data_IF_962277560311
#
_entry.id   IF_962277560311
#
_cell.length_a   1.000
_cell.length_b   1.000
_cell.length_c   1.000
_cell.angle_alpha   90.00
_cell.angle_beta   90.00
_cell.angle_gamma   90.00
#
_symmetry.space_group_name_H-M   'P 1'
#
loop_
_entity.id
_entity.type
_entity.pdbx_description
1 polymer ?
#
# COMPACT_ATOMS: atom_id res chain seq x y z
N UNK A 1 9.17 -1.26 1.44
CA UNK A 1 9.29 -0.15 0.67
C UNK A 1 10.45 0.38 0.98
N UNK A 2 11.17 0.46 2.18
CA UNK A 2 12.71 1.55 2.37
C UNK A 2 13.89 0.64 1.88
N UNK A 3 13.68 -0.56 1.99
CA UNK A 3 13.96 -1.85 1.25
C UNK A 3 14.43 -1.70 0.11
N UNK A 4 13.30 -0.74 -0.88
CA UNK A 4 13.71 -0.80 -2.48
C UNK A 4 13.95 0.77 -3.19
N UNK A 5 14.44 1.34 -1.45
CA UNK A 5 14.74 2.65 -1.88
C UNK A 5 14.02 3.99 -1.94
N UNK A 6 12.80 3.89 -1.86
CA UNK A 6 11.58 4.52 -1.85
C UNK A 6 11.77 5.15 -0.06
N UNK A 7 11.21 6.54 -0.46
CA UNK A 7 11.39 7.88 0.52
C UNK A 7 9.68 7.48 1.12
N UNK A 8 9.28 7.18 2.49
CA UNK A 8 8.08 6.71 3.51
C UNK A 8 7.92 7.83 4.03
N UNK A 9 6.76 8.37 4.16
CA UNK A 9 6.75 9.40 5.02
C UNK A 9 4.90 9.23 5.47
N UNK A 10 4.71 9.43 6.84
CA UNK A 10 3.48 9.56 7.87
C UNK A 10 2.50 10.02 7.29
N UNK A 11 1.26 10.01 6.86
CA UNK A 11 0.30 11.42 6.53
C UNK A 11 -0.45 12.09 7.87
N UNK A 12 -0.41 13.27 8.01
CA UNK A 12 -0.82 13.72 9.03
C UNK A 12 -2.32 13.05 9.80
N UNK A 13 -2.09 12.88 10.97
CA UNK A 13 -3.35 12.36 11.50
C UNK A 13 -4.66 12.46 11.18
N UNK A 14 -4.69 13.95 11.03
CA UNK A 14 -6.21 14.44 10.56
C UNK A 14 -6.22 13.87 9.22
N UNK A 15 -5.86 13.51 7.90
CA UNK A 15 -5.83 12.97 7.31
C UNK A 15 -6.56 11.60 6.57
N UNK A 16 -7.84 11.43 6.47
CA UNK A 16 -8.96 10.52 6.02
C UNK A 16 -8.45 9.30 4.96
N UNK A 17 -8.02 9.66 4.02
CA UNK A 17 -7.28 9.09 2.81
C UNK A 17 -6.96 8.28 2.96
N UNK A 18 -5.21 8.22 3.37
CA UNK A 18 -4.54 7.73 3.24
C UNK A 18 -3.63 7.72 4.37
N UNK A 19 -2.78 6.54 4.68
CA UNK A 19 -1.84 6.82 6.26
C UNK A 19 -0.06 7.17 5.70
N UNK A 20 0.32 6.53 5.17
CA UNK A 20 1.61 6.75 3.81
C UNK A 20 1.50 7.41 2.63
N UNK A 21 2.75 7.99 2.58
CA UNK A 21 2.96 8.38 1.24
C UNK A 21 4.40 8.51 0.49
N UNK A 22 4.44 7.16 -0.70
CA UNK A 22 5.68 6.21 -0.66
C UNK A 22 5.46 7.65 -2.29
N UNK A 23 7.40 7.92 -2.05
CA UNK A 23 7.77 8.55 -2.77
C UNK A 23 9.00 8.12 -3.46
N UNK A 24 9.25 7.96 -4.90
CA UNK A 24 10.32 7.42 -5.93
C UNK A 24 11.22 8.39 -6.12
N UNK A 25 12.71 8.71 -5.11
CA UNK A 25 13.07 9.74 -5.07
C UNK A 25 14.13 9.80 -6.44
N UNK A 26 13.97 8.99 -7.04
CA UNK A 26 14.39 8.82 -9.04
C UNK A 26 13.79 9.94 -10.06
N UNK A 27 12.46 9.89 -9.84
CA UNK A 27 11.55 10.30 -10.71
C UNK A 27 10.15 11.34 -10.11
N UNK A 28 10.30 11.61 -8.77
CA UNK A 28 9.49 12.34 -8.09
C UNK A 28 7.75 11.83 -8.10
N UNK A 29 7.92 10.99 -8.63
CA UNK A 29 6.22 9.94 -8.52
C UNK A 29 6.21 9.44 -6.97
N UNK A 30 4.60 9.75 -7.08
CA UNK A 30 4.22 9.44 -5.56
C UNK A 30 3.44 8.42 -5.46
N UNK A 31 2.84 7.62 -4.16
CA UNK A 31 1.90 6.43 -4.49
C UNK A 31 1.42 7.00 -3.14
N UNK A 32 0.17 6.90 -2.86
CA UNK A 32 -0.81 6.99 -1.40
C UNK A 32 -0.89 5.49 -0.59
N UNK A 33 -0.75 5.10 -0.01
CA UNK A 33 -1.52 3.68 0.88
C UNK A 33 -2.37 4.20 1.51
N UNK A 34 -3.56 3.65 1.73
CA UNK A 34 -3.98 3.13 3.16
C UNK A 34 -3.69 2.14 4.04
N UNK A 35 -3.47 1.85 5.38
CA UNK A 35 -3.45 0.63 5.90
C UNK A 35 -4.85 0.72 6.46
N UNK A 36 -5.07 -0.62 6.86
CA UNK A 36 -6.03 -1.06 7.61
C UNK A 36 -5.51 -2.04 8.12
N UNK A 37 -5.81 -2.00 9.37
CA UNK A 37 -5.08 -3.08 10.23
C UNK A 37 -6.48 -4.42 11.07
N UNK A 38 -6.56 -5.65 10.68
CA UNK A 38 -7.49 -6.56 11.15
C UNK A 38 -7.09 -7.31 12.60
N UNK A 39 -7.66 -7.59 13.48
CA UNK A 39 -7.48 -8.48 14.59
C UNK A 39 -8.26 -9.75 14.12
N UNK A 40 -9.24 -9.50 13.19
CA UNK A 40 -10.41 -10.92 13.18
C UNK A 40 -10.09 -10.75 11.52
N UNK A 41 -10.45 -12.21 10.90
CA UNK A 41 -10.25 -12.85 9.54
C UNK A 41 -12.03 -12.48 8.97
N UNK A 42 -13.09 -12.19 9.79
CA UNK A 42 -14.30 -11.92 9.43
C UNK A 42 -14.88 -10.64 9.67
N UNK A 43 -13.92 -9.48 10.22
CA UNK A 43 -14.53 -8.47 10.23
C UNK A 43 -14.86 -7.33 8.73
N UNK A 44 -16.21 -6.62 8.84
CA UNK A 44 -15.62 -6.32 7.49
C UNK A 44 -15.10 -5.18 7.63
N UNK A 45 -14.35 -4.59 6.70
CA UNK A 45 -13.29 -2.90 6.39
C UNK A 45 -14.35 -2.15 6.37
N UNK A 46 -14.69 -1.04 6.73
CA UNK A 46 -15.31 0.55 6.34
C UNK A 46 -14.14 1.40 5.43
N UNK A 47 -14.35 1.32 4.03
CA UNK A 47 -13.45 2.66 3.95
C UNK A 47 -14.66 3.71 3.44
N UNK A 48 -13.83 4.94 3.77
CA UNK A 48 -14.43 6.29 4.19
C UNK A 48 -14.47 7.56 3.04
N UNK A 49 -12.85 7.08 2.17
CA UNK A 49 -12.38 7.51 1.26
C UNK A 49 -11.45 6.60 0.31
N UNK A 50 -11.53 7.01 -1.00
CA UNK A 50 -10.78 6.42 -1.92
C UNK A 50 -9.61 7.34 -2.76
N UNK A 51 -9.69 8.53 -2.21
CA UNK A 51 -8.69 9.39 -2.07
C UNK A 51 -6.60 8.49 -2.02
N UNK A 52 -7.06 7.39 -2.26
CA UNK A 52 -5.41 6.52 -2.38
C UNK A 52 -4.88 5.62 -3.69
N UNK A 53 -3.94 4.99 -3.77
CA UNK A 53 -3.82 4.30 -4.73
C UNK A 53 -3.61 3.28 -4.72
N UNK A 54 -3.11 3.01 -3.04
CA UNK A 54 -3.42 1.14 -2.72
C UNK A 54 -4.01 0.73 -1.59
N UNK A 55 -4.77 -0.11 -1.27
CA UNK A 55 -4.75 -0.37 -0.07
C UNK A 55 -4.14 -1.74 0.82
N UNK A 56 -3.55 -1.31 1.78
CA UNK A 56 -2.69 -2.23 2.18
C UNK A 56 -3.35 -2.90 3.93
N UNK A 57 -3.81 -4.31 3.62
CA UNK A 57 -4.26 -4.67 4.70
C UNK A 57 -3.26 -5.32 5.08
N UNK A 58 -3.36 -5.31 6.49
CA UNK A 58 -2.77 -6.43 7.65
C UNK A 58 -3.40 -7.20 8.48
N UNK A 59 -2.91 -8.10 8.50
CA UNK A 59 -3.18 -9.35 9.82
C UNK A 59 -2.72 -9.33 11.19
N UNK A 60 -3.03 -9.95 12.17
CA UNK A 60 -2.22 -10.10 13.27
C UNK A 60 -1.40 -10.31 13.12
N UNK A 61 -0.01 -10.12 13.42
CA UNK A 61 1.16 -11.02 13.44
C UNK A 61 2.00 -12.16 13.86
N UNK A 62 2.00 -13.12 13.25
CA UNK A 62 2.78 -14.48 13.35
C UNK A 62 3.94 -13.88 13.69
N UNK A 63 4.48 -15.04 14.62
CA UNK A 63 6.16 -15.32 15.21
C UNK A 63 6.76 -16.29 14.31
N UNK A 64 8.21 -15.94 13.76
CA UNK A 64 9.21 -17.45 13.32
C UNK A 64 9.93 -16.20 13.98
N UNK A 65 10.83 -18.05 14.80
CA UNK A 65 12.00 -17.83 15.67
C UNK A 65 13.33 -17.89 14.88
N UNK A 66 13.68 -16.75 14.93
CA UNK A 66 15.59 -16.66 14.36
C UNK A 66 16.15 -16.86 15.62
N UNK A 67 17.50 -17.77 15.02
CA UNK A 67 18.76 -17.89 15.63
C UNK A 67 19.49 -17.04 15.86
N UNK A 68 19.94 -16.07 16.83
CA UNK A 68 20.73 -14.99 16.84
C UNK A 68 21.93 -15.35 17.90
N UNK A 69 23.43 -15.32 17.37
CA UNK A 69 24.55 -15.54 18.36
C UNK A 69 24.45 -14.33 18.96
N UNK A 70 24.62 -13.95 19.96
CA UNK A 70 25.15 -13.04 21.11
C UNK A 70 26.24 -13.88 22.14
N UNK A 71 27.12 -13.35 21.96
CA UNK A 71 28.32 -13.85 22.85
C UNK A 71 28.90 -15.02 22.52
N UNK A 72 28.75 -15.37 21.70
CA UNK A 72 29.14 -17.17 21.58
C UNK A 72 27.99 -17.95 21.07
N UNK A 73 26.58 -17.82 21.98
CA UNK A 73 25.95 -18.41 22.53
C UNK A 73 24.81 -17.97 21.21
N UNK A 74 24.25 -19.34 20.97
CA UNK A 74 23.13 -19.10 19.94
C UNK A 74 21.34 -19.32 20.56
N UNK A 75 20.68 -17.90 20.28
CA UNK A 75 19.77 -17.77 21.41
C UNK A 75 18.53 -17.58 20.10
N UNK A 76 17.42 -18.68 20.24
CA UNK A 76 16.02 -18.23 19.74
C UNK A 76 15.44 -17.43 19.98
N UNK A 77 15.40 -16.47 19.21
CA UNK A 77 14.29 -14.84 19.58
C UNK A 77 13.24 -15.06 18.21
N UNK A 78 12.07 -14.40 18.58
CA UNK A 78 10.83 -14.28 18.14
C UNK A 78 10.99 -13.25 17.33
N UNK A 79 10.73 -13.45 15.66
CA UNK A 79 10.58 -12.16 15.23
C UNK A 79 8.84 -11.78 14.60
N UNK A 80 8.33 -10.66 14.86
CA UNK A 80 7.03 -10.49 14.29
C UNK A 80 7.10 -10.74 12.84
N UNK A 81 6.30 -11.52 11.91
CA UNK A 81 5.79 -11.39 10.75
C UNK A 81 4.13 -10.76 10.30
N UNK A 82 4.27 -10.29 9.71
CA UNK A 82 2.64 -9.44 9.40
C UNK A 82 2.27 -10.79 8.23
N UNK A 83 1.38 -11.00 7.44
CA UNK A 83 0.42 -11.54 6.37
C UNK A 83 -0.23 -9.72 5.43
N UNK A 84 0.50 -9.55 4.55
CA UNK A 84 0.05 -8.29 4.12
C UNK A 84 -0.41 -8.62 2.68
N UNK A 85 -1.63 -7.60 2.49
CA UNK A 85 -2.72 -7.61 1.29
C UNK A 85 -2.09 -6.56 0.51
N UNK A 86 -2.34 -6.01 -0.76
CA UNK A 86 -2.15 -5.27 -1.32
C UNK A 86 -2.56 -4.69 -2.87
N UNK A 87 -3.95 -4.17 -2.91
CA UNK A 87 -4.74 -4.46 -3.78
C UNK A 87 -5.25 -2.87 -4.12
N UNK A 88 -5.01 -2.80 -5.63
CA UNK A 88 -5.50 -1.44 -6.20
C UNK A 88 -6.73 -0.58 -5.63
N UNK A 89 -6.91 0.14 -5.84
CA UNK A 89 -7.71 1.11 -5.57
C UNK A 89 -9.49 1.09 -6.54
N UNK A 90 -9.20 0.65 -7.80
CA UNK A 90 -10.08 0.25 -8.76
C UNK A 90 -10.78 -1.18 -8.03
N UNK A 91 -10.20 -2.13 -7.49
CA UNK A 91 -10.71 -3.42 -6.96
C UNK A 91 -11.47 -2.61 -6.14
N UNK A 92 -10.44 -2.11 -4.78
CA UNK A 92 -12.03 -1.69 -3.57
C UNK A 92 -12.76 -0.96 -4.00
N UNK A 93 -12.75 -0.37 -4.97
CA UNK A 93 -14.06 0.71 -5.40
C UNK A 93 -15.24 -0.36 -5.97
N UNK A 94 -14.76 -1.33 -6.67
CA UNK A 94 -15.71 -2.25 -7.49
C UNK A 94 -16.20 -3.21 -6.23
N UNK A 95 -15.63 -3.58 -5.11
CA UNK A 95 -15.88 -4.44 -4.08
C UNK A 95 -16.39 -3.57 -2.93
N UNK A 96 -16.25 -2.51 -2.80
CA UNK A 96 -17.21 -2.22 -2.01
C UNK A 96 -18.91 -1.99 -1.95
N UNK A 97 -19.41 -1.99 -1.33
CA UNK A 97 -20.82 -1.92 -1.12
C UNK A 97 -21.03 -0.92 -0.41
N UNK A 98 -22.74 -0.45 -1.03
CA UNK A 98 -23.46 0.95 -0.90
C UNK A 98 -22.99 1.61 0.10
N UNK A 99 -22.31 1.43 1.29
CA UNK A 99 -22.34 1.55 2.81
C UNK A 99 -20.49 1.88 2.98
N UNK A 100 -19.81 1.65 1.92
CA UNK A 100 -18.22 1.40 1.64
C UNK A 100 -17.38 0.61 2.60
N UNK A 101 -18.52 -0.61 2.70
CA UNK A 101 -18.12 -2.08 3.50
C UNK A 101 -17.04 -2.38 2.63
N UNK A 102 -15.75 -2.49 2.75
CA UNK A 102 -15.19 -3.99 1.40
C UNK A 102 -15.22 -5.13 2.41
N UNK A 103 -15.07 -6.02 1.33
CA UNK A 103 -15.72 -7.77 1.57
C UNK A 103 -14.07 -8.42 1.36
N UNK A 104 -14.04 -9.31 1.87
CA UNK A 104 -12.38 -9.52 2.84
C UNK A 104 -11.39 -9.94 1.30
N UNK A 105 -10.75 -8.92 1.54
CA UNK A 105 -9.43 -8.97 0.08
C UNK A 105 -8.71 -9.44 0.04
N UNK A 106 -8.54 -10.91 0.50
CA UNK A 106 -7.38 -11.90 1.22
C UNK A 106 -7.05 -12.89 0.19
N UNK A 107 -7.30 -12.59 -1.12
CA UNK A 107 -6.81 -13.29 -2.34
C UNK A 107 -5.64 -13.37 -2.43
N UNK A 108 -5.19 -14.95 -2.73
CA UNK A 108 -3.50 -15.39 -3.01
C UNK A 108 -2.82 -14.09 -3.99
N UNK A 109 -3.51 -13.76 -4.98
CA UNK A 109 -3.31 -13.04 -6.04
C UNK A 109 -2.35 -11.52 -5.26
N UNK A 110 -3.18 -11.21 -4.21
CA UNK A 110 -3.00 -9.64 -3.40
C UNK A 110 -1.72 -10.14 -1.84
N UNK A 111 -1.61 -11.17 -2.01
CA UNK A 111 -0.69 -11.27 -1.02
C UNK A 111 0.65 -11.13 -0.76
N UNK A 112 0.96 -10.42 -0.22
CA UNK A 112 2.90 -9.80 -0.37
C UNK A 112 2.78 -9.21 -2.10
N UNK A 113 2.21 -8.48 -2.60
CA UNK A 113 1.78 -8.21 -4.35
C UNK A 113 2.63 -6.80 -4.07
N UNK A 114 3.69 -6.34 -3.21
CA UNK A 114 4.36 -5.27 -3.32
C UNK A 114 5.09 -4.88 -4.68
N UNK A 115 4.55 -5.85 -5.44
CA UNK A 115 5.57 -5.80 -6.85
C UNK A 115 4.46 -4.63 -7.60
N UNK A 116 3.28 -4.88 -7.48
CA UNK A 116 2.26 -4.07 -7.88
C UNK A 116 2.82 -2.49 -7.84
N UNK A 117 3.13 -2.18 -6.78
CA UNK A 117 3.64 -1.04 -5.95
C UNK A 117 4.45 -0.20 -6.48
N UNK A 118 5.74 -1.04 -6.55
CA UNK A 118 7.23 -0.93 -7.16
C UNK A 118 6.06 -0.29 -8.75
N UNK A 119 6.05 -0.95 -9.75
CA UNK A 119 5.50 -1.31 -10.57
C UNK A 119 4.71 0.29 -10.69
N UNK A 120 3.94 0.85 -10.18
CA UNK A 120 3.42 1.85 -9.63
C UNK A 120 4.33 3.05 -10.10
N UNK A 121 5.11 2.93 -9.15
CA UNK A 121 6.27 3.89 -8.58
C UNK A 121 7.19 4.19 -9.50
N UNK A 122 7.45 2.85 -10.58
CA UNK A 122 8.43 3.10 -11.54
C UNK A 122 8.40 3.19 -13.36
N UNK A 123 6.85 3.21 -13.36
CA UNK A 123 6.27 3.11 -14.25
C UNK A 123 6.27 4.38 -14.77
N UNK A 124 7.08 4.86 -16.29
CA UNK A 124 7.29 6.23 -16.97
C UNK A 124 5.90 7.08 -16.64
N UNK A 125 5.85 8.29 -16.49
CA UNK A 125 4.63 9.01 -16.13
C UNK A 125 4.47 9.12 -17.99
N UNK A 126 3.10 9.14 -18.00
CA UNK A 126 2.38 9.11 -19.46
C UNK A 126 2.78 10.63 -19.36
N UNK A 127 3.60 11.63 -20.39
CA UNK A 127 3.27 12.71 -19.90
C UNK A 127 1.94 13.01 -20.61
N UNK A 128 0.65 13.34 -20.11
CA UNK A 128 0.01 14.00 -20.96
C UNK A 128 0.64 15.35 -22.07
N UNK A 129 0.48 14.69 -23.55
CA UNK A 129 1.15 15.12 -24.41
C UNK A 129 0.18 16.44 -24.81
N UNK A 130 0.59 17.39 -24.53
CA UNK A 130 -0.28 19.03 -24.51
C UNK A 130 -0.52 18.78 -26.28
N UNK A 131 -1.97 19.24 -26.05
CA UNK A 131 -2.52 19.68 -27.80
C UNK A 131 -2.84 21.12 -27.33
N UNK A 132 -1.56 21.52 -27.67
CA UNK A 132 -1.53 22.86 -28.13
C UNK A 132 -2.63 22.98 -29.06
N UNK A 133 -3.71 24.00 -28.32
CA UNK A 133 -5.01 24.10 -29.47
C UNK A 133 -4.22 25.28 -30.36
N UNK A 134 -3.92 25.58 -31.45
CA UNK A 134 -3.66 26.42 -32.22
C UNK A 134 -4.92 27.38 -32.48
N UNK A 135 -5.01 28.44 -32.26
CA UNK A 135 -5.99 29.59 -32.04
C UNK A 135 -5.52 29.88 -33.58
N UNK A 136 -6.84 29.79 -34.79
CA UNK A 136 -6.49 30.71 -35.85
C UNK A 136 -7.25 31.96 -36.00
N UNK A 137 -6.10 32.80 -36.82
CA UNK A 137 -6.28 34.07 -36.47
C UNK A 137 -7.63 34.52 -37.47
N UNK A 138 -8.30 35.32 -36.76
CA UNK A 138 -9.18 36.08 -37.90
C UNK A 138 -9.16 37.45 -36.73
#
# INVERSE_FOLDING_TARGET
MMEFGFIVSLASPSMPSYDLLVVNPINNKTCKLQVKFRSNSNSTLSISCFDFDFLVLLDKPYHEYVKVKLDGEEKSRPVAKFNVWVVNKEWVKGDCEAFGYLRNPRYSDYLHNWEQVVSFLTSANKSSQGTQQNCPHA
#
